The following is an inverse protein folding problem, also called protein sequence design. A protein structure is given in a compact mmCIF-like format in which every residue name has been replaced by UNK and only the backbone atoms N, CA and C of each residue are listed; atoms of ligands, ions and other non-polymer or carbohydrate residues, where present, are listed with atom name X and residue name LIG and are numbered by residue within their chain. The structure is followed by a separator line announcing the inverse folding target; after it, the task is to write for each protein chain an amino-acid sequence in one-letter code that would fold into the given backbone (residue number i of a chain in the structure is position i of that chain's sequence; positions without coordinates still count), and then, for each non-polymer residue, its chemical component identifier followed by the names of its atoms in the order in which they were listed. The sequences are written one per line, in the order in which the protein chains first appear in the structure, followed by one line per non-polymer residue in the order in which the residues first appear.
data_IF_533975484632
#
_entry.id   IF_533975484632
#
_cell.length_a   1.000
_cell.length_b   1.000
_cell.length_c   1.000
_cell.angle_alpha   90.00
_cell.angle_beta   90.00
_cell.angle_gamma   90.00
#
_symmetry.space_group_name_H-M   'P 1'
#
loop_
_entity.id
_entity.type
_entity.pdbx_description
1 polymer ?
#
# COMPACT_ATOMS: atom_id res chain seq x y z
N UNK A 1 -29.82 -1.51 23.12
CA UNK A 1 -30.20 -2.04 21.86
C UNK A 1 -28.91 -2.12 21.27
N UNK A 2 -28.54 -3.60 20.80
CA UNK A 2 -27.65 -4.47 19.94
C UNK A 2 -27.52 -4.27 19.10
N UNK A 3 -27.39 -3.54 17.70
CA UNK A 3 -27.49 -3.56 16.91
C UNK A 3 -26.94 -5.08 15.89
N UNK A 4 -27.99 -5.77 15.52
CA UNK A 4 -27.41 -7.26 14.95
C UNK A 4 -26.91 -6.36 13.80
N UNK A 5 -25.38 -6.22 13.33
CA UNK A 5 -24.61 -6.05 12.33
C UNK A 5 -24.59 -7.06 11.95
N UNK A 6 -25.79 -7.05 11.13
CA UNK A 6 -25.69 -8.14 9.75
C UNK A 6 -24.67 -7.62 8.48
N UNK A 7 -23.66 -8.31 8.38
CA UNK A 7 -22.58 -8.20 7.47
C UNK A 7 -23.41 -8.40 6.15
N UNK A 8 -23.70 -7.87 5.39
CA UNK A 8 -24.59 -7.67 4.13
C UNK A 8 -23.65 -8.92 3.36
N UNK A 9 -24.30 -9.80 2.58
CA UNK A 9 -23.21 -10.74 1.79
C UNK A 9 -22.73 -9.96 0.67
N UNK A 10 -23.05 -8.81 0.34
CA UNK A 10 -22.64 -7.27 -0.49
C UNK A 10 -21.41 -6.73 0.16
N UNK A 11 -21.37 -7.24 1.39
CA UNK A 11 -19.66 -7.07 1.97
C UNK A 11 -18.30 -7.90 1.64
N UNK A 12 -18.75 -8.96 0.44
CA UNK A 12 -17.91 -10.24 -0.19
C UNK A 12 -17.65 -9.79 -1.40
N UNK A 13 -18.22 -9.11 -1.83
CA UNK A 13 -18.95 -9.04 -3.55
C UNK A 13 -17.86 -8.66 -4.63
N UNK A 14 -16.69 -7.69 -4.39
CA UNK A 14 -15.62 -7.54 -4.79
C UNK A 14 -14.21 -8.13 -4.56
N UNK A 15 -14.02 -9.39 -4.00
CA UNK A 15 -13.45 -10.45 -4.23
C UNK A 15 -12.29 -9.84 -2.73
N UNK A 16 -11.56 -10.64 -2.58
CA UNK A 16 -10.28 -9.89 -1.96
C UNK A 16 -9.40 -9.64 -2.28
N UNK A 17 -8.24 -8.55 -1.63
CA UNK A 17 -7.45 -8.32 -2.47
C UNK A 17 -6.31 -9.00 -0.92
N UNK A 18 -4.75 -9.44 -1.71
CA UNK A 18 -4.02 -10.15 -0.80
C UNK A 18 -3.32 -8.85 -0.11
N UNK A 19 -2.42 -8.43 0.73
CA UNK A 19 -2.02 -7.57 1.94
C UNK A 19 -1.13 -8.09 2.53
N UNK A 20 -0.14 -7.36 3.01
CA UNK A 20 1.23 -7.91 3.80
C UNK A 20 0.06 -7.74 4.75
N UNK A 21 0.73 -8.75 5.80
CA UNK A 21 0.23 -8.48 7.35
C UNK A 21 1.11 -7.46 8.07
N UNK A 22 2.37 -7.28 7.58
CA UNK A 22 3.28 -6.05 8.43
C UNK A 22 2.91 -4.97 8.37
N UNK A 23 2.14 -4.39 6.70
CA UNK A 23 1.65 -3.42 6.38
C UNK A 23 0.42 -3.23 6.76
N UNK A 24 -0.35 -4.01 7.38
CA UNK A 24 -1.49 -3.67 7.89
C UNK A 24 -1.17 -3.84 9.40
N UNK A 25 -0.36 -4.36 10.00
CA UNK A 25 0.40 -4.05 11.42
C UNK A 25 1.04 -2.76 11.61
N UNK A 26 2.10 -2.34 11.07
CA UNK A 26 2.40 -0.82 11.27
C UNK A 26 0.97 0.26 10.37
N UNK A 27 0.43 0.08 9.23
CA UNK A 27 -1.02 1.37 9.66
C UNK A 27 -1.66 1.14 10.67
N UNK A 28 -2.15 0.08 11.77
CA UNK A 28 -2.64 0.31 12.52
C UNK A 28 -1.74 0.36 14.15
N UNK A 29 -0.99 0.52 14.12
CA UNK A 29 0.26 0.91 14.87
C UNK A 29 0.71 2.76 15.09
N UNK A 30 -0.01 3.57 16.12
CA UNK A 30 -0.01 4.73 15.89
C UNK A 30 1.90 5.49 16.72
N UNK A 31 2.28 5.83 15.28
CA UNK A 31 3.29 6.39 15.58
C UNK A 31 4.82 5.59 15.29
N UNK A 32 4.43 4.40 14.55
CA UNK A 32 5.47 3.62 13.91
C UNK A 32 5.79 4.49 12.61
N UNK A 33 7.19 4.50 12.52
CA UNK A 33 8.17 5.13 11.82
C UNK A 33 7.62 5.19 10.14
N UNK A 34 6.71 4.47 9.53
CA UNK A 34 6.22 4.02 8.57
C UNK A 34 4.93 4.00 8.85
N UNK A 35 3.97 4.48 9.40
CA UNK A 35 2.48 4.28 9.73
C UNK A 35 2.08 4.67 8.11
N UNK A 36 2.40 5.77 7.81
CA UNK A 36 1.87 7.17 6.65
C UNK A 36 1.77 6.30 5.94
N UNK A 37 3.26 5.43 5.26
CA UNK A 37 3.43 4.55 4.01
C UNK A 37 2.46 4.06 4.16
N UNK A 38 2.15 2.79 5.40
CA UNK A 38 1.76 1.77 5.54
C UNK A 38 0.20 2.26 4.97
N UNK A 39 -0.08 3.53 5.48
CA UNK A 39 -1.86 3.74 4.96
C UNK A 39 -2.08 3.65 4.09
N UNK A 40 -0.86 4.86 2.99
CA UNK A 40 -1.48 5.01 1.84
C UNK A 40 -1.07 3.88 1.11
N UNK A 41 -0.12 2.79 1.17
CA UNK A 41 -0.39 1.58 0.72
C UNK A 41 -1.57 0.77 0.56
N UNK A 42 -2.30 0.62 2.30
CA UNK A 42 -3.23 -0.17 2.14
C UNK A 42 -4.27 0.70 1.33
N UNK A 43 -4.51 1.72 1.57
CA UNK A 43 -5.59 2.90 0.40
C UNK A 43 -5.62 2.06 -0.99
N UNK A 44 -4.33 2.46 -1.70
CA UNK A 44 -4.20 2.34 -3.26
C UNK A 44 -4.50 0.89 -3.11
N UNK A 45 -4.06 -0.31 -2.60
CA UNK A 45 -4.70 -1.58 -2.54
C UNK A 45 -6.21 -1.97 -2.86
N UNK A 46 -6.61 -1.06 -1.03
CA UNK A 46 -8.14 -0.83 -1.19
C UNK A 46 -8.75 -0.59 -2.81
N UNK A 47 -8.47 0.45 -3.37
CA UNK A 47 -8.73 1.35 -4.72
C UNK A 47 -8.50 1.04 -5.82
N UNK A 48 -7.24 0.25 -6.15
CA UNK A 48 -7.19 -0.19 -7.18
C UNK A 48 -8.05 -1.29 -7.78
N UNK A 49 -8.26 -0.91 -9.10
CA UNK A 49 -8.78 -1.73 -10.10
C UNK A 49 -8.66 -3.36 -9.81
N UNK A 50 -9.49 -4.61 -9.30
CA UNK A 50 -9.49 -5.92 -9.23
C UNK A 50 -9.74 -6.13 -10.72
N UNK A 51 -10.05 -5.43 -11.64
CA UNK A 51 -9.99 -6.18 -13.24
C UNK A 51 -10.12 -4.89 -14.06
N UNK A 52 -9.61 -4.83 -15.41
CA UNK A 52 -9.79 -3.70 -16.37
C UNK A 52 -10.96 -2.91 -16.20
N UNK A 53 -10.85 -1.73 -15.82
CA UNK A 53 -11.89 -1.11 -16.47
C UNK A 53 -11.89 0.68 -16.59
N UNK A 54 -12.87 1.47 -16.37
CA UNK A 54 -12.68 3.01 -16.89
C UNK A 54 -12.67 3.82 -15.94
N UNK A 55 -12.61 4.76 -15.70
CA UNK A 55 -12.60 5.72 -15.26
C UNK A 55 -13.19 7.45 -16.21
N UNK A 56 -14.13 7.88 -15.95
CA UNK A 56 -14.72 9.10 -16.76
C UNK A 56 -14.21 10.12 -15.65
N UNK A 57 -13.26 11.21 -16.29
CA UNK A 57 -13.48 12.07 -15.87
C UNK A 57 -13.22 14.05 -16.90
N UNK A 58 -13.59 15.08 -16.44
CA UNK A 58 -13.28 15.93 -17.75
C UNK A 58 -14.38 15.18 -18.94
N UNK A 59 -14.81 14.66 -19.32
CA UNK A 59 -15.71 14.31 -20.25
C UNK A 59 -14.80 13.10 -21.08
N UNK A 60 -13.52 12.90 -20.63
CA UNK A 60 -12.54 11.74 -21.10
C UNK A 60 -12.39 10.63 -19.80
N UNK A 61 -12.51 9.32 -21.12
CA UNK A 61 -12.90 8.19 -20.59
C UNK A 61 -11.30 7.45 -20.34
N UNK A 62 -10.83 7.06 -19.08
CA UNK A 62 -9.43 6.60 -18.88
C UNK A 62 -9.34 5.44 -18.86
N UNK A 63 -8.81 4.17 -19.76
CA UNK A 63 -8.06 3.23 -18.98
C UNK A 63 -7.90 2.77 -17.36
N UNK A 64 -8.52 1.74 -16.92
CA UNK A 64 -7.67 1.72 -15.63
C UNK A 64 -7.54 0.11 -15.68
N UNK A 65 -5.78 -0.34 -16.16
CA UNK A 65 -5.58 -1.67 -15.49
C UNK A 65 -5.90 -2.53 -14.04
N UNK A 66 -5.97 -3.48 -14.14
CA UNK A 66 -5.77 -4.75 -13.01
C UNK A 66 -4.83 -3.69 -11.83
N UNK A 67 -4.73 -3.09 -10.69
CA UNK A 67 -3.60 -2.34 -10.13
C UNK A 67 -3.35 -1.22 -9.87
N UNK A 68 -4.37 -0.68 -10.96
CA UNK A 68 -4.00 1.02 -11.04
C UNK A 68 -5.35 1.42 -10.43
N UNK A 69 -4.96 2.62 -10.21
CA UNK A 69 -6.19 3.26 -9.12
C UNK A 69 -6.04 5.15 -9.87
N UNK A 70 -6.86 5.52 -10.41
CA UNK A 70 -6.54 6.80 -11.32
C UNK A 70 -7.30 8.19 -9.49
N UNK A 71 -6.70 8.83 -9.28
CA UNK A 71 -7.57 10.18 -8.09
C UNK A 71 -6.83 10.91 -8.02
N UNK A 72 -6.80 11.59 -7.17
CA UNK A 72 -6.63 13.23 -6.99
C UNK A 72 -5.54 13.21 -5.56
N UNK A 73 -4.33 13.91 -5.36
CA UNK A 73 -3.67 13.55 -3.47
C UNK A 73 -4.56 14.16 -2.99
N UNK A 74 -5.74 14.86 -3.29
CA UNK A 74 -6.23 15.50 -1.91
C UNK A 74 -7.58 14.25 -1.67
N UNK A 75 -7.42 13.57 -2.61
CA UNK A 75 -8.39 12.10 -2.28
C UNK A 75 -7.71 11.49 -1.56
N UNK A 76 -6.70 10.81 -2.38
CA UNK A 76 -5.55 10.42 -1.22
C UNK A 76 -5.91 10.62 0.22
N UNK A 77 -5.41 11.85 0.65
CA UNK A 77 -5.34 12.40 1.70
C UNK A 77 -5.99 12.10 2.60
N UNK A 78 -7.70 12.69 1.79
CA UNK A 78 -8.84 12.09 2.44
C UNK A 78 -9.43 10.78 3.10
N UNK A 79 -8.64 9.62 2.35
CA UNK A 79 -9.01 8.30 2.75
C UNK A 79 -8.36 7.64 3.41
N UNK A 80 -6.90 8.31 3.49
CA UNK A 80 -5.81 7.76 4.94
C UNK A 80 -6.05 8.51 5.96
N UNK A 81 -6.63 9.60 6.32
CA UNK A 81 -6.71 10.86 7.35
C UNK A 81 -5.62 11.43 7.27
N UNK A 82 -4.36 11.77 6.18
CA UNK A 82 -3.21 11.92 6.21
C UNK A 82 -3.80 13.51 5.54
N UNK A 83 -2.80 14.48 6.32
CA UNK A 83 -2.15 15.94 5.21
C UNK A 83 -2.14 15.44 3.89
N UNK A 84 -2.49 16.69 3.05
CA UNK A 84 -1.96 16.34 1.47
C UNK A 84 -0.35 16.27 1.56
N UNK A 85 -0.03 16.96 1.89
CA UNK A 85 1.68 17.15 2.47
C UNK A 85 2.39 15.80 2.77
N UNK A 86 2.05 15.20 3.73
CA UNK A 86 2.31 13.98 4.29
C UNK A 86 1.80 12.58 3.32
N UNK A 87 0.35 12.77 2.53
CA UNK A 87 0.29 11.73 1.42
C UNK A 87 1.34 12.03 0.44
N UNK A 88 1.70 13.01 -0.31
CA UNK A 88 2.54 13.36 -0.98
C UNK A 88 4.21 12.82 -0.49
N UNK A 89 4.72 12.91 0.41
CA UNK A 89 6.11 12.41 0.69
C UNK A 89 5.62 10.65 1.17
N UNK A 90 4.60 10.00 1.62
CA UNK A 90 4.46 8.36 1.70
C UNK A 90 4.70 8.38 0.52
N UNK A 91 3.99 8.69 -0.29
CA UNK A 91 3.92 8.19 -1.67
C UNK A 91 4.94 8.13 -2.44
N UNK A 92 6.13 9.73 -2.59
CA UNK A 92 7.13 9.31 -2.75
C UNK A 92 8.28 8.08 -2.06
N UNK A 93 7.87 8.77 -0.90
CA UNK A 93 8.97 6.90 -0.40
C UNK A 93 8.48 5.68 -0.83
N UNK A 94 7.09 5.41 -1.06
CA UNK A 94 6.59 4.19 -1.91
C UNK A 94 7.29 3.86 -3.22
N UNK A 95 7.14 5.16 -4.24
CA UNK A 95 8.15 5.09 -5.59
C UNK A 95 9.73 4.74 -5.32
N UNK A 96 9.99 5.10 -4.78
CA UNK A 96 11.62 5.25 -4.11
C UNK A 96 11.96 3.34 -3.95
N UNK A 97 10.97 3.05 -3.18
CA UNK A 97 11.19 1.42 -2.63
C UNK A 97 10.38 0.58 -3.44
N UNK A 98 10.25 1.34 -4.59
CA UNK A 98 9.60 0.29 -6.07
C UNK A 98 8.39 -0.13 -5.93
N UNK A 99 7.26 0.56 -4.64
CA UNK A 99 6.04 -0.34 -4.50
C UNK A 99 4.58 0.33 -5.08
N UNK A 100 5.44 1.35 -5.97
CA UNK A 100 4.07 1.73 -7.01
C UNK A 100 4.96 2.71 -7.81
N UNK A 101 4.51 3.07 -8.55
CA UNK A 101 4.72 4.25 -10.17
C UNK A 101 3.60 4.89 -9.70
N UNK A 102 4.03 6.20 -10.54
CA UNK A 102 3.18 7.51 -10.21
C UNK A 102 3.34 7.98 -12.04
N UNK A 103 2.10 8.09 -12.18
CA UNK A 103 1.78 8.68 -13.73
C UNK A 103 1.07 9.97 -13.64
N UNK A 104 1.37 11.11 -14.16
CA UNK A 104 0.08 12.06 -14.46
C UNK A 104 -0.65 11.45 -16.13
N UNK A 105 -2.02 12.00 -14.98
CA UNK A 105 -3.61 11.42 -16.14
C UNK A 105 -4.44 12.64 -16.20
N UNK A 106 -3.91 13.45 -17.18
CA UNK A 106 -4.46 14.89 -17.11
C UNK A 106 -4.18 15.71 -16.01
N UNK A 107 -5.47 15.99 -15.10
CA UNK A 107 -5.14 17.02 -14.02
C UNK A 107 -5.51 15.65 -12.67
N UNK A 108 -5.29 14.43 -13.29
CA UNK A 108 -5.64 13.23 -12.06
C UNK A 108 -4.23 12.66 -11.65
N UNK A 109 -3.61 11.71 -11.19
CA UNK A 109 -2.71 10.88 -10.59
C UNK A 109 -3.33 9.79 -10.66
N UNK A 110 -2.68 8.54 -11.51
CA UNK A 110 -2.14 7.35 -11.65
C UNK A 110 -1.57 6.96 -10.86
N UNK A 111 -2.14 5.56 -9.86
CA UNK A 111 -1.31 5.24 -9.45
C UNK A 111 -1.27 3.61 -9.97
N UNK A 112 0.38 2.82 -10.06
CA UNK A 112 0.20 1.63 -10.38
C UNK A 112 0.99 0.69 -8.84
N UNK A 113 0.36 -0.46 -8.74
CA UNK A 113 1.41 -1.29 -7.76
C UNK A 113 1.69 -2.52 -9.16
N UNK A 114 3.05 -2.37 -8.47
CA UNK A 114 4.35 -3.19 -9.39
C UNK A 114 4.35 -4.55 -8.58
N UNK A 115 3.38 -5.03 -7.44
CA UNK A 115 3.30 -6.22 -7.01
C UNK A 115 2.11 -6.83 -7.45
N UNK A 116 1.31 -6.24 -7.56
CA UNK A 116 -0.51 -6.46 -7.91
C UNK A 116 -0.96 -7.75 -8.02
N UNK A 117 -0.09 -8.36 -9.20
CA UNK A 117 -0.08 -10.00 -9.86
C UNK A 117 0.67 -10.57 -9.25
N UNK A 118 1.92 -9.73 -8.70
CA UNK A 118 2.96 -10.56 -8.26
C UNK A 118 2.85 -12.14 -6.77
N UNK A 119 3.63 -13.30 -7.21
CA UNK A 119 3.24 -14.38 -6.58
C UNK A 119 3.78 -13.79 -4.96
N UNK A 120 3.27 -14.26 -3.63
CA UNK A 120 3.93 -14.02 -2.75
C UNK A 120 5.58 -14.83 -2.95
N UNK A 121 6.23 -13.92 -2.20
CA UNK A 121 8.15 -15.08 -3.20
C UNK A 121 8.16 -15.52 -1.89
N UNK A 122 8.75 -16.96 -2.31
CA UNK A 122 9.29 -17.62 -1.11
C UNK A 122 10.23 -17.22 -0.34
N UNK A 123 9.69 -17.64 0.76
CA UNK A 123 11.08 -16.79 1.73
C UNK A 123 12.67 -17.52 1.44
N UNK A 124 13.43 -16.68 0.77
CA UNK A 124 14.73 -16.55 0.12
C UNK A 124 15.68 -16.52 1.17
N UNK A 125 16.63 -17.24 1.65
CA UNK A 125 17.32 -17.53 2.48
C UNK A 125 18.68 -16.39 1.60
N UNK A 126 18.97 -15.18 2.37
CA UNK A 126 20.18 -15.31 1.97
C UNK A 126 19.89 -13.70 2.67
N UNK A 127 20.81 -13.91 3.63
CA UNK A 127 21.11 -12.59 4.58
C UNK A 127 21.86 -11.44 4.25
N UNK A 128 21.98 -9.96 4.06
CA UNK A 128 23.43 -9.58 3.83
C UNK A 128 23.74 -8.95 4.90
N UNK A 129 25.27 -9.38 5.11
CA UNK A 129 26.07 -8.92 6.45
C UNK A 129 26.21 -7.53 7.12
N UNK A 130 26.24 -6.76 7.66
CA UNK A 130 27.10 -5.77 8.15
C UNK A 130 26.52 -4.26 7.94
N UNK A 131 25.83 -3.58 8.61
CA UNK A 131 26.27 -1.81 8.96
C UNK A 131 25.28 -1.33 9.75
N UNK A 132 25.54 -1.38 10.55
CA UNK A 132 24.97 -0.21 11.92
C UNK A 132 24.76 1.05 11.55
N UNK A 133 23.56 1.58 12.06
CA UNK A 133 23.41 2.99 11.84
C UNK A 133 21.56 3.03 12.22
N UNK A 134 21.21 3.26 12.95
CA UNK A 134 20.19 4.02 13.75
C UNK A 134 18.84 3.83 13.20
N UNK A 135 17.77 2.53 13.31
CA UNK A 135 16.24 3.11 13.02
C UNK A 135 16.21 2.40 11.26
N UNK A 136 16.05 1.43 11.45
CA UNK A 136 15.65 0.99 10.40
C UNK A 136 14.36 1.14 9.20
N UNK A 137 15.27 1.71 8.15
CA UNK A 137 14.44 2.17 7.17
C UNK A 137 12.98 1.77 6.28
N UNK A 138 11.54 2.33 6.08
CA UNK A 138 10.91 1.06 5.58
C UNK A 138 11.36 0.87 4.35
N UNK A 139 12.25 1.23 3.64
CA UNK A 139 13.12 0.28 2.47
C UNK A 139 13.78 -0.68 2.85
N UNK A 140 14.42 -0.82 4.48
CA UNK A 140 15.22 -1.70 4.55
C UNK A 140 13.92 -2.70 4.96
N UNK A 141 13.08 -2.74 5.82
CA UNK A 141 12.10 -3.59 6.16
C UNK A 141 11.34 -4.33 5.25
N UNK A 142 10.84 -3.44 3.66
CA UNK A 142 10.30 -3.75 2.94
C UNK A 142 11.30 -5.04 1.60
N UNK A 143 12.40 -4.12 2.11
CA UNK A 143 13.62 -4.89 0.97
C UNK A 143 14.25 -6.56 1.74
N UNK A 144 13.71 -6.51 2.84
CA UNK A 144 14.10 -7.21 3.93
C UNK A 144 13.19 -8.43 3.75
N UNK A 145 11.74 -8.00 3.70
CA UNK A 145 10.57 -8.96 3.25
C UNK A 145 10.71 -9.56 2.08
N UNK A 146 11.11 -8.67 0.86
CA UNK A 146 11.15 -9.41 -0.49
C UNK A 146 12.65 -10.36 -0.55
N UNK A 147 13.36 -9.97 0.20
CA UNK A 147 14.79 -11.15 0.33
C UNK A 147 14.82 -12.06 2.05
N UNK A 148 13.20 -12.19 2.25
CA UNK A 148 13.21 -12.90 3.23
C UNK A 148 13.77 -13.21 4.92
N UNK A 149 14.08 -12.03 5.19
CA UNK A 149 14.95 -11.47 6.32
C UNK A 149 14.30 -11.23 7.37
N UNK A 150 13.36 -12.19 8.23
CA UNK A 150 12.37 -11.99 9.68
C UNK A 150 13.08 -10.79 10.16
N UNK A 151 12.58 -9.56 11.16
CA UNK A 151 12.90 -8.89 12.17
C UNK A 151 13.20 -10.85 13.37
N UNK A 152 14.33 -10.67 13.72
CA UNK A 152 13.53 -11.55 14.99
C UNK A 152 14.22 -10.00 15.97
N UNK A 153 13.05 -9.52 16.33
CA UNK A 153 12.82 -8.79 17.82
C UNK A 153 13.57 -9.65 18.65
N UNK A 154 14.21 -9.73 19.43
CA UNK A 154 14.68 -10.42 20.39
C UNK A 154 13.84 -10.59 21.64
N UNK A 155 12.62 -10.34 21.52
CA UNK A 155 11.83 -11.00 22.91
C UNK A 155 11.60 -12.22 22.55
N UNK A 156 12.20 -12.80 23.58
CA UNK A 156 11.74 -14.08 23.95
C UNK A 156 11.24 -14.25 25.01
N UNK A 157 9.72 -14.95 24.65
CA UNK A 157 8.83 -15.20 26.02
C UNK A 157 7.04 -14.31 25.80
#
# INVERSE_FOLDING_TARGET
MKKDMTFSADFARCGYTKVSRQAMQIAFTPGDKCEKEAKVLLCILGFAYFKKGEVSFHFKDYACERGEWITSYSELARRTGLIRRAAVTAVGHLVEAGWLTVTAVGRMTKFTLTFYDAPPQPDGHGSPQGGGGDGLSLATALYMYQNGTVYNTGETV
#
